data_IF_800028612403
#
_entry.id   IF_800028612403
#
_cell.length_a   1.000
_cell.length_b   1.000
_cell.length_c   1.000
_cell.angle_alpha   90.00
_cell.angle_beta   90.00
_cell.angle_gamma   90.00
#
_symmetry.space_group_name_H-M   'P 1'
#
loop_
_entity.id
_entity.type
_entity.pdbx_description
1 polymer ?
#
# COMPACT_ATOMS: atom_id res chain seq x y z
N UNK A 1 27.01 -17.81 32.57
CA UNK A 1 26.55 -18.87 33.02
C UNK A 1 26.96 -20.05 32.40
N UNK A 2 27.88 -21.29 32.54
CA UNK A 2 28.37 -22.51 32.33
C UNK A 2 27.00 -23.59 31.47
N UNK A 3 27.65 -24.69 30.91
CA UNK A 3 27.32 -25.84 31.09
C UNK A 3 25.97 -25.78 29.80
N UNK A 4 25.80 -26.88 28.94
CA UNK A 4 26.90 -27.63 28.44
C UNK A 4 26.32 -28.73 27.14
N UNK A 5 27.48 -28.55 26.05
CA UNK A 5 26.92 -29.77 24.86
C UNK A 5 27.47 -31.40 25.02
N UNK A 6 26.26 -31.64 24.81
CA UNK A 6 26.29 -33.38 24.30
C UNK A 6 25.62 -33.20 23.31
N UNK A 7 26.58 -33.73 22.14
CA UNK A 7 26.63 -34.89 20.97
C UNK A 7 26.15 -36.01 21.33
N UNK A 8 25.18 -36.58 20.64
CA UNK A 8 24.98 -37.74 20.57
C UNK A 8 24.78 -38.33 19.38
N UNK A 9 26.25 -39.29 19.21
CA UNK A 9 26.17 -40.02 17.95
C UNK A 9 26.22 -41.36 18.44
N UNK A 10 24.97 -42.59 18.21
CA UNK A 10 24.75 -43.89 17.97
C UNK A 10 25.04 -44.45 16.75
N UNK A 11 26.35 -45.29 17.31
CA UNK A 11 26.76 -46.35 16.00
C UNK A 11 25.83 -47.43 16.37
N UNK A 12 25.86 -48.04 15.09
CA UNK A 12 24.63 -49.60 15.86
C UNK A 12 25.62 -50.37 15.02
N UNK A 13 26.31 -51.46 15.72
CA UNK A 13 26.71 -52.32 15.61
C UNK A 13 25.51 -53.78 15.53
N UNK A 14 26.03 -54.19 14.32
CA UNK A 14 25.67 -55.69 14.41
C UNK A 14 26.65 -56.67 14.41
N UNK A 15 26.04 -57.61 15.91
CA UNK A 15 26.94 -58.76 16.21
C UNK A 15 26.65 -60.07 15.10
N UNK A 16 27.64 -60.56 14.27
CA UNK A 16 27.74 -61.62 13.81
C UNK A 16 27.55 -62.80 15.10
N UNK A 17 26.75 -63.76 14.70
CA UNK A 17 26.96 -65.02 15.95
C UNK A 17 26.42 -66.58 14.61
N UNK A 18 27.36 -67.14 14.99
CA UNK A 18 27.47 -68.80 14.41
C UNK A 18 26.72 -69.45 14.31
N UNK A 19 26.32 -69.99 13.20
CA UNK A 19 25.21 -71.40 13.46
C UNK A 19 26.43 -72.86 13.92
N UNK A 20 25.49 -73.76 14.30
CA UNK A 20 26.61 -75.27 14.43
C UNK A 20 26.11 -75.89 13.43
N UNK A 21 26.90 -76.88 13.00
CA UNK A 21 27.35 -78.14 11.77
C UNK A 21 26.08 -79.25 12.45
N UNK A 22 25.24 -79.82 11.47
CA UNK A 22 24.87 -81.44 11.85
C UNK A 22 24.83 -82.04 10.04
N UNK A 23 26.03 -83.27 10.92
CA UNK A 23 26.40 -84.29 9.94
C UNK A 23 25.20 -84.69 8.79
N UNK A 24 25.97 -85.33 8.04
CA UNK A 24 25.92 -86.32 6.83
C UNK A 24 25.78 -87.88 7.60
N UNK A 25 24.66 -88.68 6.73
CA UNK A 25 23.85 -89.86 7.53
C UNK A 25 23.33 -91.07 6.42
N UNK A 26 23.82 -91.89 5.65
CA UNK A 26 23.83 -92.64 4.52
C UNK A 26 22.27 -93.53 3.95
N UNK A 27 21.69 -93.64 3.30
CA UNK A 27 21.35 -94.56 2.63
C UNK A 27 20.46 -95.75 2.96
N UNK A 28 18.67 -95.58 1.97
CA UNK A 28 18.52 -96.89 1.76
C UNK A 28 17.16 -96.46 0.81
N UNK A 29 17.19 -96.90 -0.88
CA UNK A 29 16.42 -97.36 -1.96
C UNK A 29 15.14 -97.41 -2.05
N UNK A 30 13.81 -97.28 -2.22
CA UNK A 30 13.00 -97.82 -2.76
C UNK A 30 11.76 -96.65 -3.44
N UNK A 31 11.22 -97.15 -4.65
CA UNK A 31 10.80 -95.96 -5.39
C UNK A 31 9.20 -96.00 -5.43
N UNK A 32 8.24 -94.82 -5.37
CA UNK A 32 7.20 -94.82 -5.95
C UNK A 32 6.71 -93.03 -6.21
N UNK A 33 6.23 -92.95 -7.27
CA UNK A 33 5.35 -91.21 -7.91
C UNK A 33 4.96 -90.97 -6.84
N UNK A 34 5.35 -90.18 -5.59
CA UNK A 34 3.95 -89.94 -4.91
C UNK A 34 4.39 -88.37 -3.92
N UNK A 35 3.80 -87.50 -4.33
CA UNK A 35 3.08 -87.02 -2.85
C UNK A 35 4.35 -85.82 -2.28
N UNK A 36 5.52 -86.21 -2.54
CA UNK A 36 6.38 -85.17 -1.52
C UNK A 36 6.89 -84.03 -2.48
N UNK A 37 6.78 -84.23 -3.70
CA UNK A 37 7.45 -82.68 -4.40
C UNK A 37 6.37 -81.92 -4.57
N UNK A 38 4.85 -82.60 -4.34
CA UNK A 38 3.63 -81.02 -3.68
C UNK A 38 3.92 -80.49 -2.75
N UNK A 39 4.14 -81.10 -1.64
CA UNK A 39 4.35 -80.43 -0.46
C UNK A 39 6.09 -79.49 -0.13
N UNK A 40 6.81 -79.87 -0.86
CA UNK A 40 8.15 -79.03 -1.28
C UNK A 40 8.15 -77.88 -1.56
N UNK A 41 7.33 -77.64 -2.96
CA UNK A 41 6.54 -76.74 -3.55
C UNK A 41 5.87 -75.51 -2.93
N UNK A 42 5.11 -76.01 -2.33
CA UNK A 42 4.11 -75.74 -1.51
C UNK A 42 4.78 -74.56 -0.55
N UNK A 43 5.31 -75.41 0.16
CA UNK A 43 6.24 -74.99 1.43
C UNK A 43 6.90 -73.88 1.00
N UNK A 44 7.70 -74.43 -0.09
CA UNK A 44 8.68 -72.82 -0.98
C UNK A 44 7.94 -72.04 -1.26
N UNK A 45 6.69 -72.30 -2.06
CA UNK A 45 5.90 -70.70 -1.80
C UNK A 45 5.69 -70.47 -1.26
N UNK A 46 4.99 -70.69 0.09
CA UNK A 46 4.68 -69.87 1.39
C UNK A 46 6.35 -69.08 1.86
N UNK A 47 7.14 -69.85 2.10
CA UNK A 47 8.27 -69.42 2.38
C UNK A 47 8.45 -67.72 1.53
N UNK A 48 8.60 -68.25 -0.01
CA UNK A 48 8.51 -66.95 -0.93
C UNK A 48 7.60 -65.79 -0.29
N UNK A 49 6.34 -66.05 -0.68
CA UNK A 49 5.45 -65.31 -0.36
C UNK A 49 5.66 -64.68 1.36
N UNK A 50 6.36 -65.25 2.10
CA UNK A 50 6.49 -64.81 3.83
C UNK A 50 7.60 -63.70 3.71
N UNK A 51 8.99 -64.34 2.65
CA UNK A 51 9.76 -63.50 2.32
C UNK A 51 8.97 -62.06 1.45
N UNK A 52 8.21 -62.01 0.49
CA UNK A 52 7.82 -61.06 -0.55
C UNK A 52 6.83 -59.75 0.74
N UNK A 53 6.25 -60.49 1.62
CA UNK A 53 5.64 -59.67 2.74
C UNK A 53 6.49 -58.53 3.93
N UNK A 54 7.46 -59.91 4.17
CA UNK A 54 8.43 -59.18 4.62
C UNK A 54 8.98 -57.74 4.37
N UNK A 55 9.46 -58.29 3.35
CA UNK A 55 9.58 -57.15 2.29
C UNK A 55 8.94 -55.55 1.91
N UNK A 56 7.55 -56.66 1.43
CA UNK A 56 6.76 -55.25 1.17
C UNK A 56 6.43 -54.34 2.56
N UNK A 57 6.49 -54.70 4.03
CA UNK A 57 6.20 -54.38 5.40
C UNK A 57 7.28 -53.21 5.46
N UNK A 58 8.81 -53.89 5.13
CA UNK A 58 9.97 -53.47 5.63
C UNK A 58 10.21 -51.89 4.70
N UNK A 59 9.11 -51.71 3.16
CA UNK A 59 9.38 -50.70 2.13
C UNK A 59 8.51 -49.99 2.60
N UNK A 60 7.35 -50.42 2.96
CA UNK A 60 6.57 -49.42 4.03
C UNK A 60 7.10 -48.58 5.06
N UNK A 61 7.44 -49.21 6.05
CA UNK A 61 8.34 -48.72 7.40
C UNK A 61 9.23 -47.71 7.31
N UNK A 62 9.88 -48.07 5.77
CA UNK A 62 11.11 -47.20 5.46
C UNK A 62 10.26 -45.90 5.06
N UNK A 63 9.41 -45.85 4.41
CA UNK A 63 8.75 -45.21 3.77
C UNK A 63 8.15 -43.79 4.28
N UNK A 64 7.49 -44.67 5.51
CA UNK A 64 7.13 -43.56 7.24
C UNK A 64 8.04 -42.78 7.46
N UNK A 65 9.24 -44.16 7.72
CA UNK A 65 10.44 -43.09 8.66
C UNK A 65 10.71 -41.95 7.98
N UNK A 66 11.11 -42.27 6.66
CA UNK A 66 11.71 -41.30 5.89
C UNK A 66 10.77 -40.19 5.43
N UNK A 67 9.19 -40.34 5.19
CA UNK A 67 8.72 -39.00 5.41
C UNK A 67 8.67 -38.29 7.23
N UNK A 68 8.84 -38.83 7.87
CA UNK A 68 8.67 -38.44 9.16
C UNK A 68 10.16 -37.64 9.30
N UNK A 69 11.09 -38.28 9.25
CA UNK A 69 12.49 -37.48 9.02
C UNK A 69 12.18 -36.21 8.90
N UNK A 70 11.60 -36.19 7.05
CA UNK A 70 11.58 -34.69 6.53
C UNK A 70 10.66 -33.88 6.91
N UNK A 71 9.68 -33.98 7.82
CA UNK A 71 8.75 -33.85 8.62
C UNK A 71 9.53 -32.79 10.11
N UNK A 72 11.00 -33.72 10.37
CA UNK A 72 11.25 -33.21 11.30
C UNK A 72 12.52 -32.28 10.79
N UNK A 73 13.13 -32.35 9.83
CA UNK A 73 13.93 -31.30 9.23
C UNK A 73 13.46 -29.90 8.74
N UNK A 74 12.01 -30.06 8.36
CA UNK A 74 11.02 -29.22 7.95
C UNK A 74 11.01 -28.44 9.31
N UNK A 75 10.80 -28.89 10.51
CA UNK A 75 10.44 -27.95 11.50
C UNK A 75 11.69 -27.53 12.28
N UNK A 76 13.26 -28.40 11.93
CA UNK A 76 14.14 -27.58 12.53
C UNK A 76 14.48 -26.73 11.86
N UNK A 77 14.37 -26.67 10.09
CA UNK A 77 14.34 -25.21 9.01
C UNK A 77 13.56 -24.35 10.12
N UNK A 78 12.10 -24.52 9.82
CA UNK A 78 11.01 -23.77 10.66
C UNK A 78 11.71 -22.83 11.97
N UNK A 79 11.55 -23.66 13.04
CA UNK A 79 12.50 -22.84 14.51
C UNK A 79 13.65 -22.03 13.93
N UNK A 80 14.69 -22.35 13.25
CA UNK A 80 15.70 -21.87 12.70
C UNK A 80 15.38 -20.39 12.06
N UNK A 81 14.63 -20.24 11.09
CA UNK A 81 13.79 -19.29 10.91
C UNK A 81 13.00 -18.29 11.23
N UNK A 82 12.62 -18.90 12.50
CA UNK A 82 11.54 -18.15 13.89
C UNK A 82 12.58 -17.38 14.33
N UNK A 83 13.86 -18.68 14.87
CA UNK A 83 14.83 -17.37 16.05
C UNK A 83 14.95 -16.41 15.16
N UNK A 84 15.78 -16.23 14.02
CA UNK A 84 16.30 -15.66 13.06
C UNK A 84 15.05 -14.42 13.12
N UNK A 85 14.15 -14.80 12.99
CA UNK A 85 13.08 -13.33 13.07
C UNK A 85 13.02 -12.80 14.20
N UNK A 86 12.58 -13.62 15.34
CA UNK A 86 12.70 -12.97 16.76
C UNK A 86 14.23 -12.34 17.13
N UNK A 87 15.96 -12.43 16.52
CA UNK A 87 16.37 -11.88 16.61
C UNK A 87 16.81 -9.97 15.75
N UNK A 88 15.86 -10.49 15.18
CA UNK A 88 15.85 -9.20 13.89
C UNK A 88 14.71 -8.23 14.41
N UNK A 89 13.54 -9.18 14.61
CA UNK A 89 12.68 -8.07 15.60
C UNK A 89 13.35 -7.40 17.42
N UNK A 90 13.82 -8.52 17.52
CA UNK A 90 14.75 -7.68 18.97
C UNK A 90 15.04 -6.25 18.67
N UNK A 91 16.35 -7.03 17.73
CA UNK A 91 17.27 -5.23 17.25
C UNK A 91 16.19 -4.32 16.73
N UNK A 92 15.07 -4.21 15.84
CA UNK A 92 14.68 -3.40 15.41
C UNK A 92 13.67 -2.29 16.67
N UNK A 93 13.56 -3.52 17.62
CA UNK A 93 12.50 -3.02 18.96
C UNK A 93 13.56 -1.96 19.92
N UNK A 94 14.74 -2.36 19.96
CA UNK A 94 15.93 -1.75 20.53
C UNK A 94 16.51 -0.48 19.69
N UNK A 95 16.48 -0.45 18.41
CA UNK A 95 16.68 0.76 17.61
C UNK A 95 15.08 2.22 17.86
N UNK A 96 14.24 1.08 17.52
CA UNK A 96 12.79 2.04 18.18
C UNK A 96 12.99 3.03 19.41
N UNK A 97 13.54 1.89 20.27
CA UNK A 97 13.68 2.47 21.72
C UNK A 97 14.87 3.74 21.65
N UNK A 98 15.94 3.59 20.81
CA UNK A 98 17.14 4.66 20.70
C UNK A 98 16.60 6.39 19.72
N UNK A 99 15.69 5.73 19.03
CA UNK A 99 14.67 6.75 18.14
C UNK A 99 13.35 7.17 19.36
N UNK A 100 12.52 6.85 19.88
CA UNK A 100 12.12 7.21 20.67
C UNK A 100 12.64 8.37 21.71
N UNK A 101 13.70 7.94 22.39
CA UNK A 101 14.43 8.92 23.35
C UNK A 101 15.44 9.84 22.52
N UNK A 102 15.44 9.95 21.01
CA UNK A 102 16.01 11.28 20.22
C UNK A 102 15.16 12.02 19.93
N UNK A 103 13.60 11.08 19.61
CA UNK A 103 12.00 12.48 19.38
C UNK A 103 11.88 13.08 20.96
N UNK A 104 11.96 12.58 21.94
CA UNK A 104 11.35 13.00 23.02
C UNK A 104 12.57 14.22 23.66
N UNK A 105 13.99 13.93 23.51
CA UNK A 105 14.63 15.03 23.30
C UNK A 105 14.44 16.39 22.43
N UNK A 106 13.90 16.18 20.92
CA UNK A 106 13.68 17.05 20.07
C UNK A 106 12.33 18.05 20.97
N UNK A 107 11.26 16.76 20.92
CA UNK A 107 10.19 17.42 21.24
C UNK A 107 10.67 18.44 22.88
N UNK A 108 11.17 17.78 23.95
CA UNK A 108 11.58 18.93 25.19
C UNK A 108 12.64 20.21 24.51
N UNK A 109 13.15 19.97 22.97
CA UNK A 109 13.83 21.07 22.74
C UNK A 109 12.62 22.23 22.19
N UNK A 110 11.67 22.13 21.93
CA UNK A 110 10.32 22.60 21.29
C UNK A 110 9.41 23.34 22.32
N UNK A 111 9.73 22.56 23.76
CA UNK A 111 9.26 23.27 24.90
C UNK A 111 9.48 24.84 25.37
N UNK A 112 10.30 25.39 24.89
CA UNK A 112 10.20 27.14 25.05
C UNK A 112 9.93 27.47 23.96
N UNK A 113 9.85 26.87 22.55
CA UNK A 113 8.96 27.88 21.81
C UNK A 113 7.25 27.88 22.22
N UNK A 114 6.98 26.53 22.19
CA UNK A 114 5.86 26.92 22.74
C UNK A 114 5.38 27.71 23.77
N UNK A 115 6.01 27.53 24.81
CA UNK A 115 5.77 29.08 25.74
C UNK A 115 5.57 30.23 25.65
N UNK A 116 6.50 30.32 24.47
CA UNK A 116 6.61 31.69 23.97
C UNK A 116 5.40 31.76 23.08
N UNK A 117 5.14 31.15 22.67
CA UNK A 117 3.79 31.33 21.79
C UNK A 117 2.33 31.91 22.85
N UNK A 118 2.34 30.93 23.80
CA UNK A 118 1.40 30.46 24.63
C UNK A 118 1.74 32.23 25.74
N UNK A 119 2.62 32.82 25.57
CA UNK A 119 2.87 34.10 26.19
C UNK A 119 2.61 35.65 24.94
N UNK A 120 2.31 35.34 24.16
CA UNK A 120 2.18 35.80 22.54
C UNK A 120 0.71 35.77 22.59
N UNK A 121 0.00 34.77 22.84
CA UNK A 121 -1.18 34.69 22.96
C UNK A 121 -2.01 35.48 23.74
N UNK A 122 -1.46 35.41 24.87
CA UNK A 122 -2.08 36.44 26.19
C UNK A 122 -2.10 37.51 26.01
N UNK A 123 -1.07 38.02 25.75
CA UNK A 123 -0.60 39.80 24.95
C UNK A 123 -1.80 39.90 24.10
N UNK A 124 -1.80 39.05 22.91
CA UNK A 124 -3.21 39.71 22.30
C UNK A 124 -4.54 39.45 22.90
N UNK A 125 -4.85 38.92 23.29
CA UNK A 125 -5.83 39.11 24.67
C UNK A 125 -6.18 39.37 25.13
N UNK A 126 -5.19 40.38 26.12
CA UNK A 126 -4.89 41.49 26.58
C UNK A 126 -5.35 43.07 25.85
N UNK A 127 -4.39 42.79 24.68
CA UNK A 127 -4.83 43.95 23.07
C UNK A 127 -5.88 44.01 23.16
N UNK A 128 -6.99 42.35 22.89
CA UNK A 128 -8.11 42.90 22.76
C UNK A 128 -8.96 43.19 23.19
N UNK A 129 -8.90 43.05 25.04
CA UNK A 129 -9.35 43.25 25.99
C UNK A 129 -9.39 45.28 25.42
N UNK A 130 -8.40 46.07 25.67
CA UNK A 130 -7.97 47.05 25.92
C UNK A 130 -8.62 48.17 24.27
N UNK A 131 -8.61 47.05 23.22
CA UNK A 131 -9.73 47.76 22.15
C UNK A 131 -10.69 47.84 22.28
N UNK A 132 -11.76 46.81 22.78
CA UNK A 132 -13.55 46.38 23.17
C UNK A 132 -13.56 47.94 24.36
N UNK A 133 -12.50 48.02 25.23
CA UNK A 133 -12.64 49.17 26.38
C UNK A 133 -12.45 50.31 25.69
N UNK A 134 -11.72 50.87 24.53
CA UNK A 134 -11.96 51.85 23.96
C UNK A 134 -12.43 51.75 22.78
N UNK A 135 -13.42 51.00 22.30
CA UNK A 135 -14.51 50.60 21.74
C UNK A 135 -15.83 51.36 22.32
N UNK A 136 -15.47 50.89 24.05
CA UNK A 136 -16.97 51.46 24.67
C UNK A 136 -16.62 52.76 25.03
N UNK A 137 -15.66 53.11 25.73
CA UNK A 137 -15.46 54.78 25.67
C UNK A 137 -15.33 55.72 24.89
N UNK A 138 -15.27 55.05 23.07
CA UNK A 138 -15.70 55.84 22.15
C UNK A 138 -16.91 56.20 21.94
N UNK A 139 -17.87 54.74 21.93
CA UNK A 139 -19.20 55.29 21.86
C UNK A 139 -20.32 55.41 23.32
N UNK A 140 -19.73 55.79 24.17
CA UNK A 140 -19.93 56.57 25.52
C UNK A 140 -19.80 58.50 25.18
N UNK A 141 -18.26 58.86 24.81
CA UNK A 141 -18.56 59.60 24.63
C UNK A 141 -18.87 60.53 22.93
N UNK A 142 -19.20 59.52 21.89
CA UNK A 142 -20.11 59.99 21.25
C UNK A 142 -22.01 60.21 21.74
N UNK A 143 -22.29 59.37 22.73
CA UNK A 143 -23.37 59.50 23.09
C UNK A 143 -23.30 60.88 24.12
N UNK A 144 -22.18 61.46 24.91
CA UNK A 144 -22.09 62.28 25.37
C UNK A 144 -22.23 63.18 24.67
N UNK A 145 -21.29 63.49 22.92
CA UNK A 145 -21.34 64.56 22.38
C UNK A 145 -22.63 64.40 21.89
N UNK A 146 -23.95 63.62 21.64
CA UNK A 146 -24.68 63.29 20.89
C UNK A 146 -25.86 64.44 21.89
N UNK A 147 -25.93 64.09 23.22
CA UNK A 147 -26.48 64.08 24.76
C UNK A 147 -25.94 65.71 24.82
N UNK A 148 -24.90 66.25 24.62
CA UNK A 148 -24.43 67.87 24.59
C UNK A 148 -25.40 68.66 23.06
N UNK A 149 -25.01 67.95 22.40
CA UNK A 149 -26.53 68.50 20.92
C UNK A 149 -27.68 68.85 21.15
N UNK A 150 -28.17 67.92 22.48
CA UNK A 150 -30.11 68.20 22.27
C UNK A 150 -30.20 69.11 23.54
N UNK A 151 -29.00 70.18 24.13
CA UNK A 151 -29.57 71.62 24.92
C UNK A 151 -29.68 71.18 26.06
N UNK A 152 -29.25 70.47 26.97
CA UNK A 152 -29.17 70.79 28.73
C UNK A 152 -27.39 71.83 28.47
N UNK A 153 -27.55 72.90 28.64
CA UNK A 153 -26.67 74.09 28.38
C UNK A 153 -25.21 73.29 29.43
N UNK A 154 -24.15 73.21 28.97
CA UNK A 154 -23.05 74.31 28.79
C UNK A 154 -21.65 73.87 28.17
N UNK A 155 -21.80 74.52 27.35
CA UNK A 155 -19.93 75.04 26.33
C UNK A 155 -18.72 73.96 26.44
N UNK A 156 -18.58 74.37 25.24
CA UNK A 156 -16.81 73.81 24.75
C UNK A 156 -16.67 72.28 24.45
N UNK A 157 -16.25 72.11 23.00
CA UNK A 157 -15.15 72.72 22.16
C UNK A 157 -15.59 72.03 20.60
N UNK A 158 -15.58 72.99 19.81
CA UNK A 158 -15.47 72.92 18.41
C UNK A 158 -14.10 72.19 18.07
N UNK A 159 -14.06 70.95 17.60
CA UNK A 159 -12.57 70.54 17.28
C UNK A 159 -13.02 69.86 16.10
N UNK A 160 -12.75 70.72 14.76
CA UNK A 160 -12.94 70.40 13.22
C UNK A 160 -11.66 69.16 12.92
N UNK A 161 -10.62 69.70 13.49
CA UNK A 161 -9.39 68.79 13.79
C UNK A 161 -9.72 66.81 13.94
N UNK A 162 -10.49 66.88 14.90
CA UNK A 162 -10.89 65.63 15.08
C UNK A 162 -11.56 64.69 14.41
N UNK A 163 -12.79 65.19 13.93
CA UNK A 163 -13.54 64.88 12.84
C UNK A 163 -12.68 64.86 11.46
N UNK A 164 -11.61 65.35 11.00
CA UNK A 164 -10.83 65.17 9.95
C UNK A 164 -10.09 63.99 10.05
N UNK A 165 -9.64 64.00 11.49
CA UNK A 165 -8.47 62.57 11.59
C UNK A 165 -9.63 61.74 11.62
N UNK A 166 -10.47 61.57 12.06
CA UNK A 166 -12.00 59.98 12.23
C UNK A 166 -12.21 60.27 11.36
N UNK A 167 -12.09 60.76 10.03
CA UNK A 167 -12.75 60.13 8.61
C UNK A 167 -11.31 59.77 7.91
N UNK A 168 -10.15 60.18 8.08
CA UNK A 168 -8.88 59.61 7.72
C UNK A 168 -8.84 58.02 8.00
N UNK A 169 -9.09 58.25 9.67
CA UNK A 169 -8.92 56.81 10.18
C UNK A 169 -10.82 55.77 9.53
N UNK A 170 -11.63 55.96 9.43
CA UNK A 170 -12.53 55.44 8.32
C UNK A 170 -12.50 55.07 7.37
N UNK A 171 -11.79 55.88 6.48
CA UNK A 171 -11.31 55.82 5.18
C UNK A 171 -10.05 54.40 5.07
N UNK A 172 -9.37 54.96 5.69
CA UNK A 172 -8.24 53.92 6.19
C UNK A 172 -8.87 52.68 6.80
N UNK A 173 -9.63 51.88 7.43
CA UNK A 173 -10.06 51.09 7.58
C UNK A 173 -11.07 50.39 6.67
N UNK A 174 -11.35 51.26 6.22
CA UNK A 174 -12.21 50.85 5.14
C UNK A 174 -11.54 50.03 3.65
N UNK A 175 -10.57 50.85 3.57
CA UNK A 175 -9.28 50.41 2.51
C UNK A 175 -9.00 49.41 3.28
N UNK A 176 -8.35 49.67 4.39
CA UNK A 176 -8.24 47.63 4.49
C UNK A 176 -8.96 46.86 4.60
N UNK A 177 -10.24 46.60 4.87
CA UNK A 177 -10.89 45.96 4.91
C UNK A 177 -11.35 45.22 3.50
N UNK A 178 -11.45 46.56 2.66
CA UNK A 178 -11.40 46.20 1.18
C UNK A 178 -10.04 45.43 0.87
N UNK A 179 -8.75 45.42 1.38
CA UNK A 179 -7.58 44.76 1.13
C UNK A 179 -7.90 43.36 1.32
N UNK A 180 -8.47 43.59 2.70
CA UNK A 180 -7.84 41.65 3.61
C UNK A 180 -8.98 41.01 2.71
N UNK A 181 -10.37 41.33 1.86
CA UNK A 181 -11.43 40.68 1.37
C UNK A 181 -10.82 40.19 -0.35
N UNK A 182 -9.93 41.62 -1.02
CA UNK A 182 -9.29 41.11 -2.03
C UNK A 182 -7.74 40.44 -1.76
N UNK A 183 -7.20 39.92 -0.49
CA UNK A 183 -6.45 39.17 -0.29
C UNK A 183 -7.19 37.76 0.33
N UNK A 184 -8.74 38.05 0.87
CA UNK A 184 -8.97 36.53 0.86
C UNK A 184 -9.48 35.80 -0.40
N UNK A 185 -9.92 36.79 -1.43
CA UNK A 185 -10.31 36.41 -2.61
C UNK A 185 -9.17 35.75 -3.64
N UNK A 186 -8.07 36.62 -3.41
CA UNK A 186 -6.73 36.26 -4.37
C UNK A 186 -6.02 35.13 -3.37
N UNK A 187 -6.26 34.70 -2.27
CA UNK A 187 -5.51 33.67 -1.52
C UNK A 187 -6.35 32.23 -2.14
N UNK A 188 -7.63 32.37 -1.96
CA UNK A 188 -8.44 31.43 -2.38
C UNK A 188 -8.55 31.14 -3.94
N UNK A 189 -8.40 32.14 -4.96
CA UNK A 189 -7.97 31.61 -6.34
C UNK A 189 -6.38 31.39 -6.35
N UNK A 190 -5.77 31.83 -5.78
CA UNK A 190 -4.21 30.83 -5.53
C UNK A 190 -4.23 29.41 -5.20
N UNK A 191 -5.00 29.29 -4.45
CA UNK A 191 -5.13 28.02 -3.82
C UNK A 191 -6.38 27.26 -4.90
N UNK A 192 -6.94 27.82 -5.63
CA UNK A 192 -7.86 27.03 -6.62
C UNK A 192 -7.20 27.12 -8.13
N UNK A 193 -6.25 28.18 -8.45
CA UNK A 193 -5.32 27.93 -9.41
C UNK A 193 -3.90 26.91 -9.68
N UNK A 194 -4.16 26.77 -7.76
CA UNK A 194 -2.34 25.66 -7.81
C UNK A 194 -2.85 24.27 -8.20
N UNK A 195 -3.68 24.01 -7.46
CA UNK A 195 -4.43 22.62 -7.82
C UNK A 195 -4.74 22.25 -9.79
N UNK A 196 -5.63 23.36 -10.21
CA UNK A 196 -5.89 23.34 -11.62
C UNK A 196 -4.88 23.37 -12.55
N UNK A 197 -4.18 24.19 -12.47
CA UNK A 197 -3.08 24.87 -13.65
C UNK A 197 -1.81 24.07 -13.61
N UNK A 198 -1.80 23.27 -12.30
CA UNK A 198 -0.43 22.05 -12.52
C UNK A 198 -0.53 20.76 -13.29
N UNK A 199 -1.85 20.81 -13.42
CA UNK A 199 -2.69 19.39 -14.02
C UNK A 199 -2.95 19.27 -15.59
N UNK A 200 -2.35 20.44 -16.15
CA UNK A 200 -2.58 20.90 -17.92
C UNK A 200 -1.81 20.43 -18.70
N UNK A 201 -1.49 19.60 -19.17
CA UNK A 201 -0.33 18.96 -20.55
C UNK A 201 0.43 17.81 -19.68
N UNK A 202 -0.24 17.17 -18.89
CA UNK A 202 0.76 15.81 -18.07
C UNK A 202 0.28 15.20 -19.26
N UNK A 203 1.32 14.11 -19.69
CA UNK A 203 0.84 12.45 -20.25
C UNK A 203 1.68 11.37 -19.23
N UNK A 204 1.35 11.06 -18.64
CA UNK A 204 1.96 9.88 -17.83
C UNK A 204 1.66 8.50 -17.63
N UNK A 205 2.25 7.55 -17.33
CA UNK A 205 1.71 6.26 -17.41
C UNK A 205 2.32 5.89 -15.36
N UNK A 206 1.39 5.50 -14.86
CA UNK A 206 1.53 4.67 -13.52
C UNK A 206 1.78 3.23 -13.31
N UNK A 207 2.57 3.09 -13.41
CA UNK A 207 3.24 1.75 -12.97
C UNK A 207 3.63 1.30 -11.43
N UNK A 208 2.75 0.38 -10.99
CA UNK A 208 3.18 -0.25 -9.71
C UNK A 208 2.72 -1.76 -9.57
N UNK A 209 2.46 -2.48 -8.06
CA UNK A 209 2.31 -3.85 -8.07
C UNK A 209 0.80 -3.66 -8.15
N UNK A 210 -0.20 -5.11 -7.79
CA UNK A 210 -1.58 -4.82 -7.83
C UNK A 210 -1.67 -4.06 -6.08
N UNK A 211 -3.02 -3.09 -6.81
CA UNK A 211 -3.19 -2.51 -5.86
C UNK A 211 -3.10 -0.96 -5.93
N UNK A 212 -2.62 -0.52 -6.74
CA UNK A 212 -2.10 1.04 -6.83
C UNK A 212 -3.25 1.89 -7.67
N UNK A 213 -4.63 1.09 -8.13
CA UNK A 213 -5.37 1.36 -9.68
C UNK A 213 -4.34 1.18 -10.30
N UNK A 214 -6.29 1.35 -11.66
CA UNK A 214 -7.06 1.21 -11.46
C UNK A 214 -7.65 0.06 -12.71
N UNK A 215 -8.82 -0.56 -11.77
CA UNK A 215 -9.52 -1.91 -12.68
C UNK A 215 -11.16 -0.87 -12.63
N UNK A 216 -10.94 0.50 -12.66
CA UNK A 216 -12.32 0.57 -12.74
C UNK A 216 -13.29 1.52 -13.82
N UNK A 217 -12.04 1.13 -14.83
CA UNK A 217 -12.70 1.34 -16.39
C UNK A 217 -13.48 -0.13 -16.83
N UNK A 218 -12.70 -1.31 -16.12
CA UNK A 218 -12.91 -2.41 -16.66
C UNK A 218 -14.45 -2.78 -15.48
N UNK A 219 -14.38 -2.26 -14.48
CA UNK A 219 -15.63 -2.67 -13.67
C UNK A 219 -17.01 -1.70 -13.61
N UNK A 220 -16.47 -0.80 -14.32
CA UNK A 220 -17.59 0.10 -14.72
C UNK A 220 -18.67 -0.53 -15.65
N UNK A 221 -17.10 -0.84 -16.96
CA UNK A 221 -18.11 -2.02 -17.64
C UNK A 221 -18.32 -3.53 -17.30
N UNK A 222 -18.17 -3.86 -16.56
CA UNK A 222 -18.65 -5.20 -15.37
C UNK A 222 -19.85 -4.63 -15.02
N UNK A 223 -19.79 -3.33 -14.35
CA UNK A 223 -21.34 -2.92 -13.92
C UNK A 223 -22.21 -2.63 -15.05
N UNK A 224 -21.81 -2.29 -15.96
CA UNK A 224 -23.02 -1.80 -16.96
C UNK A 224 -23.30 -3.26 -17.82
N UNK A 225 -22.29 -4.22 -17.42
CA UNK A 225 -22.70 -5.57 -18.57
C UNK A 225 -22.71 -5.45 -19.82
N UNK A 226 -21.73 -4.58 -20.07
CA UNK A 226 -21.05 -4.88 -21.94
C UNK A 226 -20.53 -6.14 -21.96
N UNK A 227 -20.88 -6.54 -23.04
CA UNK A 227 -20.10 -7.93 -23.55
C UNK A 227 -18.68 -8.32 -23.42
N UNK A 228 -18.21 -6.81 -23.28
CA UNK A 228 -16.61 -6.79 -22.74
C UNK A 228 -16.32 -7.42 -21.37
N UNK A 229 -17.47 -6.16 -20.51
CA UNK A 229 -17.30 -6.14 -18.87
C UNK A 229 -17.21 -7.64 -18.69
N UNK A 230 -18.34 -8.88 -19.34
CA UNK A 230 -18.61 -9.72 -18.67
C UNK A 230 -17.36 -10.87 -18.97
N UNK A 231 -16.71 -10.80 -20.33
CA UNK A 231 -15.45 -11.57 -20.54
C UNK A 231 -14.36 -11.51 -19.47
N UNK A 232 -14.48 -9.87 -19.33
CA UNK A 232 -13.50 -9.28 -18.57
C UNK A 232 -13.82 -9.52 -17.18
N UNK A 233 -14.86 -9.26 -16.23
CA UNK A 233 -15.20 -10.08 -15.41
C UNK A 233 -14.37 -11.52 -14.57
N UNK A 234 -14.54 -12.53 -15.91
CA UNK A 234 -13.66 -13.83 -15.32
C UNK A 234 -12.43 -13.81 -15.79
N UNK A 235 -11.36 -12.80 -15.75
CA UNK A 235 -10.43 -13.08 -16.00
C UNK A 235 -9.67 -12.44 -14.90
N UNK A 236 -10.58 -11.25 -14.67
CA UNK A 236 -10.33 -10.29 -13.11
C UNK A 236 -10.43 -11.16 -12.16
N UNK A 237 -11.38 -11.99 -12.08
CA UNK A 237 -11.94 -12.40 -10.35
C UNK A 237 -10.91 -13.78 -10.55
N UNK A 238 -9.75 -14.44 -12.22
CA UNK A 238 -9.16 -15.39 -11.37
C UNK A 238 -7.89 -14.79 -11.59
N UNK A 239 -7.56 -13.43 -11.52
CA UNK A 239 -6.22 -12.59 -11.47
C UNK A 239 -5.00 -12.75 -12.48
N UNK A 240 -5.78 -12.89 -13.81
CA UNK A 240 -5.62 -12.93 -15.15
C UNK A 240 -5.32 -11.36 -15.33
N UNK A 241 -4.84 -11.41 -16.87
CA UNK A 241 -4.13 -10.11 -17.65
C UNK A 241 -5.90 -10.21 -18.59
N UNK A 242 -6.13 -9.02 -18.83
CA UNK A 242 -6.81 -8.80 -20.28
C UNK A 242 -6.02 -8.82 -21.55
N UNK A 243 -6.52 -9.26 -22.73
CA UNK A 243 -5.77 -9.34 -23.65
C UNK A 243 -5.74 -7.84 -24.22
N UNK A 244 -4.27 -7.70 -24.67
CA UNK A 244 -3.49 -6.55 -25.28
C UNK A 244 -4.29 -5.63 -25.62
N UNK A 245 -4.97 -6.42 -27.13
CA UNK A 245 -5.75 -5.81 -28.26
C UNK A 245 -7.05 -5.51 -27.47
N UNK A 246 -7.62 -5.84 -26.48
CA UNK A 246 -8.93 -5.42 -26.01
C UNK A 246 -8.46 -4.24 -24.96
N UNK A 247 -7.59 -4.30 -24.52
CA UNK A 247 -6.77 -2.99 -23.18
C UNK A 247 -6.52 -1.78 -24.76
N UNK A 248 -5.45 -2.16 -25.45
CA UNK A 248 -5.39 -1.12 -26.16
C UNK A 248 -6.58 -0.15 -26.68
N UNK A 249 -7.40 -0.70 -27.50
CA UNK A 249 -8.72 -0.90 -28.40
C UNK A 249 -9.56 0.34 -27.46
N UNK A 250 -9.54 -0.08 -25.95
CA UNK A 250 -10.45 0.76 -25.31
C UNK A 250 -9.30 2.07 -24.65
N UNK A 251 -8.75 2.43 -24.47
CA UNK A 251 -7.42 3.18 -23.91
C UNK A 251 -7.74 4.11 -25.30
N UNK A 252 -7.30 3.78 -26.61
CA UNK A 252 -7.63 3.98 -27.50
C UNK A 252 -9.07 5.33 -27.74
N UNK A 253 -9.72 4.35 -27.75
CA UNK A 253 -11.55 4.91 -27.74
C UNK A 253 -11.46 6.21 -26.80
N UNK A 254 -10.96 5.96 -25.37
CA UNK A 254 -11.10 6.74 -24.28
C UNK A 254 -10.37 8.12 -24.74
N UNK A 255 -9.23 8.08 -25.55
CA UNK A 255 -8.32 9.24 -26.27
C UNK A 255 -8.75 10.23 -26.72
N UNK A 256 -9.31 9.18 -27.80
CA UNK A 256 -10.06 9.91 -28.50
C UNK A 256 -11.39 10.70 -28.51
N UNK A 257 -12.33 10.03 -27.50
CA UNK A 257 -13.51 10.12 -27.24
C UNK A 257 -13.81 11.30 -26.31
N UNK A 258 -12.58 11.20 -25.18
CA UNK A 258 -13.28 11.79 -24.38
C UNK A 258 -12.51 13.18 -24.37
N UNK A 259 -13.23 14.75 -24.31
CA UNK A 259 -12.98 15.76 -24.49
C UNK A 259 -12.15 16.06 -22.94
N UNK A 260 -11.34 15.97 -22.06
CA UNK A 260 -10.88 15.93 -20.81
C UNK A 260 -9.64 15.35 -21.17
N UNK A 261 -9.31 14.06 -21.84
CA UNK A 261 -8.25 13.27 -22.25
C UNK A 261 -7.33 14.46 -23.37
N UNK A 262 -7.61 15.76 -23.65
CA UNK A 262 -7.21 16.50 -24.79
C UNK A 262 -6.21 17.53 -24.36
N UNK A 263 -6.50 17.42 -22.51
CA UNK A 263 -5.57 18.55 -21.99
C UNK A 263 -4.44 17.65 -21.02
N UNK A 264 -4.19 16.29 -20.92
CA UNK A 264 -3.51 15.35 -20.75
C UNK A 264 -4.27 14.03 -19.99
N UNK A 265 -3.45 12.99 -19.53
CA UNK A 265 -3.71 12.04 -18.84
C UNK A 265 -2.95 11.46 -17.89
N UNK A 266 -3.49 10.67 -17.20
CA UNK A 266 -2.74 9.54 -16.88
C UNK A 266 -3.41 8.25 -17.03
N UNK A 267 -2.31 7.58 -17.58
CA UNK A 267 -2.82 5.96 -17.45
C UNK A 267 -2.04 5.05 -16.14
N UNK A 268 -3.08 4.75 -15.56
CA UNK A 268 -2.55 3.92 -14.43
C UNK A 268 -3.11 2.56 -14.46
N UNK A 269 -2.02 1.75 -14.63
CA UNK A 269 -2.05 0.65 -14.66
C UNK A 269 -2.23 -0.17 -15.61
N UNK A 270 -1.77 0.71 -16.75
CA UNK A 270 -1.31 0.21 -18.08
C UNK A 270 -0.40 1.09 -18.86
N UNK A 271 0.77 0.62 -19.41
CA UNK A 271 0.79 -0.79 -19.67
C UNK A 271 1.53 -1.58 -18.58
N UNK A 272 0.55 -3.19 -19.08
CA UNK A 272 1.36 -4.08 -18.15
C UNK A 272 2.46 -4.98 -18.79
N UNK A 273 2.44 -4.81 -19.83
CA UNK A 273 3.26 -5.80 -21.00
C UNK A 273 4.40 -4.66 -22.00
N UNK A 274 5.26 -5.29 -22.38
CA UNK A 274 6.38 -4.44 -23.28
C UNK A 274 5.51 -3.76 -25.10
N UNK A 275 4.86 -5.19 -25.36
CA UNK A 275 3.88 -4.73 -26.45
C UNK A 275 3.18 -4.17 -25.95
N UNK A 276 2.47 -3.89 -25.22
CA UNK A 276 0.95 -2.87 -24.64
C UNK A 276 2.13 -1.38 -24.56
N UNK A 277 3.15 -1.48 -24.00
CA UNK A 277 3.76 -0.26 -24.18
C UNK A 277 4.21 0.43 -25.37
N UNK A 278 4.56 -0.68 -26.52
CA UNK A 278 4.75 0.21 -27.54
C UNK A 278 3.78 0.02 -28.47
N UNK A 279 2.62 -0.51 -28.50
CA UNK A 279 1.41 -0.36 -28.98
C UNK A 279 1.03 1.25 -28.31
N UNK A 280 1.37 1.74 -27.28
CA UNK A 280 0.73 3.12 -26.71
C UNK A 280 1.45 3.58 -27.36
N UNK A 281 2.90 4.12 -27.49
CA UNK A 281 3.76 4.54 -27.93
C UNK A 281 3.60 4.88 -29.19
N UNK A 282 3.38 3.85 -30.40
CA UNK A 282 3.19 4.03 -31.72
C UNK A 282 1.69 4.58 -31.87
N UNK A 283 0.58 4.54 -31.04
CA UNK A 283 -0.82 5.10 -31.28
C UNK A 283 -0.49 7.03 -30.55
N UNK A 284 0.14 7.45 -29.68
CA UNK A 284 0.68 8.49 -29.66
C UNK A 284 1.27 9.51 -30.57
N UNK A 285 2.81 8.55 -31.18
CA UNK A 285 3.20 9.42 -32.47
C UNK A 285 2.40 9.45 -33.62
N UNK A 286 1.32 8.78 -33.75
CA UNK A 286 0.80 9.14 -34.70
C UNK A 286 -0.13 10.00 -34.55
N UNK A 287 -0.69 10.61 -33.03
CA UNK A 287 -1.09 11.90 -33.15
C UNK A 287 0.21 12.88 -32.58
N UNK A 288 1.06 12.82 -33.13
CA UNK A 288 2.43 13.63 -32.53
C UNK A 288 2.13 13.88 -31.27
N UNK A 289 2.38 12.87 -29.99
CA UNK A 289 2.11 13.36 -28.86
C UNK A 289 3.24 12.00 -28.55
N UNK A 290 3.51 12.39 -26.95
CA UNK A 290 4.55 11.61 -26.20
C UNK A 290 4.08 11.09 -25.11
N UNK A 291 4.45 10.75 -24.17
CA UNK A 291 4.40 10.79 -23.27
C UNK A 291 5.56 11.27 -22.03
N UNK A 292 5.30 12.10 -21.05
CA UNK A 292 6.16 12.81 -20.26
C UNK A 292 6.81 12.24 -19.63
N UNK A 293 6.09 11.17 -18.64
CA UNK A 293 6.69 10.46 -17.31
C UNK A 293 6.01 9.33 -17.34
N UNK A 294 6.69 8.01 -17.04
CA UNK A 294 6.51 6.88 -16.49
C UNK A 294 6.88 6.49 -15.04
N UNK A 295 6.19 6.96 -14.19
CA UNK A 295 6.08 6.56 -12.74
C UNK A 295 6.05 5.27 -11.99
N UNK A 296 7.17 4.62 -11.42
CA UNK A 296 7.43 3.36 -10.95
C UNK A 296 6.72 3.56 -9.27
N UNK A 297 5.74 3.02 -8.71
CA UNK A 297 5.29 2.77 -7.23
C UNK A 297 6.27 1.81 -6.28
N UNK A 298 7.19 2.08 -6.02
CA UNK A 298 8.07 0.59 -5.58
C UNK A 298 7.71 0.74 -3.99
N UNK A 299 7.35 -0.65 -3.74
CA UNK A 299 6.85 -1.08 -2.40
C UNK A 299 7.32 -2.72 -2.52
N UNK A 300 7.54 -3.09 -0.83
CA UNK A 300 7.89 -4.69 -0.67
C UNK A 300 6.19 -5.22 -0.59
N UNK A 301 7.00 -6.65 -1.15
CA UNK A 301 5.92 -7.70 -1.53
C UNK A 301 4.97 -8.02 -0.10
N UNK A 302 5.76 -7.94 1.04
CA UNK A 302 5.24 -8.13 2.15
C UNK A 302 4.36 -7.04 2.74
N UNK A 303 4.54 -5.77 3.02
CA UNK A 303 3.91 -4.75 2.66
C UNK A 303 2.33 -4.67 2.26
N UNK A 304 2.63 -4.65 0.86
CA UNK A 304 1.66 -5.22 -0.02
C UNK A 304 0.82 -5.73 0.59
N UNK A 305 1.07 -7.19 0.72
CA UNK A 305 -0.04 -8.09 1.33
C UNK A 305 -1.06 -7.70 2.21
N UNK A 306 -0.15 -6.90 3.40
CA UNK A 306 -0.96 -6.17 4.08
C UNK A 306 -1.88 -5.37 3.91
N UNK A 307 -1.43 -4.14 3.37
CA UNK A 307 -2.37 -3.29 2.70
C UNK A 307 -3.54 -4.02 1.60
N UNK A 308 -3.14 -4.67 1.00
CA UNK A 308 -4.28 -5.34 -0.37
C UNK A 308 -5.54 -6.19 0.64
N UNK A 309 -4.93 -6.66 1.57
CA UNK A 309 -6.14 -7.81 2.63
C UNK A 309 -6.86 -7.09 3.58
N UNK A 310 -6.11 -5.92 3.97
CA UNK A 310 -6.95 -4.51 4.65
C UNK A 310 -7.78 -3.64 4.06
N UNK A 311 -7.81 -3.85 2.85
CA UNK A 311 -8.84 -2.31 1.73
C UNK A 311 -10.23 -2.93 1.87
N UNK A 312 -10.80 -1.57 2.43
CA UNK A 312 -11.90 -1.43 1.73
C UNK A 312 -12.41 0.00 0.84
N UNK A 313 -13.36 0.09 -0.08
CA UNK A 313 -13.39 0.81 -0.68
C UNK A 313 -15.18 1.46 -0.42
N UNK A 314 -15.45 2.45 -0.98
CA UNK A 314 -16.99 3.31 -0.97
C UNK A 314 -17.30 2.58 -2.71
N UNK A 315 -18.29 2.06 -3.27
CA UNK A 315 -18.26 1.77 -4.95
C UNK A 315 -18.50 2.66 -5.47
N UNK A 316 -19.47 3.97 -4.75
CA UNK A 316 -20.24 4.87 -5.21
C UNK A 316 -19.18 5.85 -6.11
N UNK A 317 -17.85 6.33 -5.08
CA UNK A 317 -16.96 6.97 -4.89
C UNK A 317 -14.83 6.56 -5.70
N UNK A 318 -15.05 5.63 -5.59
CA UNK A 318 -13.53 4.77 -5.25
C UNK A 318 -12.75 5.01 -4.25
N UNK A 319 -13.53 5.80 -3.36
CA UNK A 319 -12.79 6.20 -1.93
C UNK A 319 -12.37 4.59 -1.22
N UNK A 320 -10.42 4.50 -0.86
CA UNK A 320 -10.22 3.64 -0.36
C UNK A 320 -10.01 4.11 1.59
N UNK A 321 -10.15 2.79 1.84
CA UNK A 321 -9.73 3.17 3.56
C UNK A 321 -9.23 1.95 3.73
N UNK A 322 -8.47 2.03 4.96
CA UNK A 322 -7.94 0.27 5.13
C UNK A 322 -8.25 0.06 6.99
N UNK A 323 -8.42 -1.37 7.30
CA UNK A 323 -8.88 -1.42 9.01
C UNK A 323 -8.13 -1.29 9.63
N UNK A 324 -7.18 -1.18 9.36
CA UNK A 324 -5.33 -0.74 10.14
C UNK A 324 -4.79 0.50 10.06
N UNK A 325 -4.48 0.88 8.69
CA UNK A 325 -3.49 1.99 8.28
C UNK A 325 -4.76 3.09 8.12
N UNK A 326 -5.58 3.15 7.73
CA UNK A 326 -6.52 4.31 7.18
C UNK A 326 -7.73 4.34 7.60
N UNK A 327 -8.48 3.73 9.02
CA UNK A 327 -9.80 3.59 9.32
C UNK A 327 -10.41 4.25 9.31
N UNK A 328 -11.86 4.05 9.00
CA UNK A 328 -12.89 4.97 8.64
C UNK A 328 -13.45 5.58 9.92
N UNK A 329 -13.59 6.70 10.17
CA UNK A 329 -14.13 6.99 11.40
C UNK A 329 -15.40 6.59 11.80
N UNK A 330 -16.46 5.97 11.19
CA UNK A 330 -17.15 4.76 11.40
C UNK A 330 -16.92 3.26 10.69
N UNK A 331 -16.30 2.47 11.59
CA UNK A 331 -16.71 1.37 11.09
C UNK A 331 -17.54 0.67 9.97
N UNK A 332 -17.01 0.33 8.56
CA UNK A 332 -17.81 -0.01 7.16
C UNK A 332 -18.30 0.87 6.73
N UNK A 333 -18.34 2.51 7.04
CA UNK A 333 -19.07 3.04 6.48
C UNK A 333 -18.10 4.48 5.78
N UNK A 334 -18.16 5.37 4.96
CA UNK A 334 -17.74 6.09 4.41
C UNK A 334 -17.91 7.31 5.01
N UNK A 335 -16.86 8.15 5.51
CA UNK A 335 -16.51 9.09 5.63
C UNK A 335 -17.36 10.16 5.25
N UNK A 336 -17.37 10.52 3.89
CA UNK A 336 -18.27 11.88 3.42
C UNK A 336 -19.81 11.35 3.76
N UNK A 337 -19.95 10.54 2.56
CA UNK A 337 -21.66 10.09 2.78
C UNK A 337 -21.77 9.26 3.91
N UNK A 338 -21.24 8.74 4.66
CA UNK A 338 -22.01 7.87 5.30
C UNK A 338 -22.69 6.24 4.75
N UNK A 339 -22.17 5.82 3.33
CA UNK A 339 -22.87 5.07 2.92
C UNK A 339 -21.51 3.70 3.02
N UNK A 340 -22.16 2.31 3.43
CA UNK A 340 -21.67 0.87 3.16
C UNK A 340 -20.05 0.82 2.40
N UNK A 341 -18.86 0.81 3.29
CA UNK A 341 -18.08 0.04 2.69
C UNK A 341 -17.48 -1.26 2.36
N UNK A 342 -16.99 -2.00 1.14
CA UNK A 342 -17.33 -2.94 0.68
C UNK A 342 -16.06 -3.30 0.30
N UNK A 343 -15.18 -4.85 0.64
CA UNK A 343 -13.95 -5.39 0.75
C UNK A 343 -14.21 -6.23 -0.91
N UNK A 344 -13.52 -5.25 -1.74
CA UNK A 344 -13.17 -6.60 -3.20
C UNK A 344 -12.87 -8.13 -3.06
N UNK A 345 -13.89 -8.66 -3.68
CA UNK A 345 -13.83 -10.52 -4.15
C UNK A 345 -12.08 -10.67 -4.47
N UNK A 346 -11.15 -9.88 -5.09
CA UNK A 346 -10.00 -10.07 -5.38
C UNK A 346 -8.88 -9.73 -4.29
N UNK A 347 -9.43 -9.02 -3.10
CA UNK A 347 -8.68 -8.30 -2.17
C UNK A 347 -8.54 -9.55 -1.03
N UNK A 348 -7.65 -10.92 -1.67
CA UNK A 348 -7.62 -11.93 -0.54
C UNK A 348 -5.91 -12.49 -1.14
N UNK A 349 -5.55 -13.02 -0.22
CA UNK A 349 -3.74 -13.52 -0.19
C UNK A 349 -3.70 -14.37 -1.52
N UNK A 350 -4.66 -15.40 -1.78
CA UNK A 350 -3.83 -16.16 -2.59
C UNK A 350 -4.37 -15.50 -3.99
N UNK A 351 -5.09 -14.74 -4.59
CA UNK A 351 -5.28 -13.62 -5.49
C UNK A 351 -4.09 -12.97 -5.46
N UNK A 352 -3.66 -11.98 -4.67
CA UNK A 352 -2.86 -11.04 -4.28
C UNK A 352 -1.42 -11.77 -5.20
N UNK A 353 -1.37 -13.49 -4.62
CA UNK A 353 0.26 -13.89 -4.83
C UNK A 353 0.03 -14.39 -6.31
N UNK A 354 -0.84 -14.44 -7.02
CA UNK A 354 -1.07 -14.96 -8.48
C UNK A 354 -0.53 -13.78 -9.10
N UNK A 355 -1.36 -12.29 -8.91
CA UNK A 355 -1.04 -11.33 -9.06
C UNK A 355 0.33 -10.38 -8.99
N UNK A 356 0.94 -10.58 -7.78
CA UNK A 356 2.46 -10.48 -8.06
C UNK A 356 3.38 -11.35 -8.76
N UNK A 357 3.50 -12.50 -8.67
CA UNK A 357 4.03 -13.30 -9.92
C UNK A 357 4.05 -12.58 -11.08
N UNK A 358 2.76 -12.52 -11.77
CA UNK A 358 2.57 -12.16 -12.88
C UNK A 358 3.05 -10.83 -12.82
N UNK A 359 3.07 -9.80 -12.13
CA UNK A 359 3.55 -8.55 -11.96
C UNK A 359 5.41 -8.70 -12.54
N UNK A 360 5.83 -9.34 -11.90
CA UNK A 360 6.95 -9.02 -11.76
C UNK A 360 7.47 -10.02 -12.98
N UNK A 361 6.85 -10.90 -13.56
CA UNK A 361 7.02 -11.40 -14.52
C UNK A 361 6.75 -10.40 -16.60
N UNK A 362 5.60 -9.74 -15.88
CA UNK A 362 5.11 -9.15 -17.02
C UNK A 362 5.63 -7.80 -16.94
N UNK A 363 5.14 -6.76 -15.85
CA UNK A 363 5.02 -5.30 -15.47
C UNK A 363 6.44 -5.02 -15.12
N UNK A 364 7.72 -5.77 -14.68
CA UNK A 364 9.19 -5.23 -14.69
C UNK A 364 9.91 -5.31 -16.12
N UNK A 365 9.72 -5.98 -17.03
CA UNK A 365 9.78 -5.54 -18.45
C UNK A 365 9.88 -4.32 -18.54
N UNK A 366 8.70 -3.54 -18.19
CA UNK A 366 8.10 -2.52 -18.84
C UNK A 366 8.60 -1.63 -17.92
N UNK A 367 9.25 -1.72 -16.76
CA UNK A 367 10.21 -0.51 -16.45
C UNK A 367 11.61 -0.08 -17.16
N UNK A 368 12.02 -1.18 -17.83
CA UNK A 368 12.92 -0.93 -18.27
C UNK A 368 12.90 -0.68 -19.55
N UNK A 369 11.74 -0.76 -20.53
CA UNK A 369 11.86 -0.21 -21.48
C UNK A 369 11.40 1.24 -21.45
N UNK A 370 10.59 1.53 -20.24
CA UNK A 370 10.49 3.04 -20.14
C UNK A 370 11.85 4.14 -19.71
N UNK A 371 12.67 3.25 -18.39
CA UNK A 371 13.77 3.68 -18.16
C UNK A 371 14.87 4.01 -19.44
N UNK A 372 15.07 3.07 -20.82
CA UNK A 372 15.47 3.26 -21.70
C UNK A 372 15.33 4.46 -22.68
N UNK A 373 13.87 4.73 -22.73
CA UNK A 373 13.42 6.38 -22.82
C UNK A 373 13.03 7.25 -22.42
N UNK A 374 14.45 7.60 -21.18
CA UNK A 374 14.75 8.19 -20.03
C UNK A 374 13.30 9.01 -19.61
N UNK A 375 12.09 8.60 -19.38
CA UNK A 375 11.37 9.08 -18.58
C UNK A 375 10.49 8.42 -17.66
N UNK A 376 11.35 7.97 -17.40
CA UNK A 376 11.05 6.43 -15.80
C UNK A 376 11.48 7.45 -14.82
N UNK A 377 10.65 7.38 -13.48
CA UNK A 377 10.96 7.28 -12.42
C UNK A 377 10.58 6.78 -11.30
N UNK A 378 11.04 6.35 -10.21
CA UNK A 378 10.72 5.63 -9.15
C UNK A 378 10.12 6.46 -7.87
N UNK A 379 9.67 5.93 -7.04
CA UNK A 379 9.02 6.59 -5.86
C UNK A 379 8.94 5.31 -4.72
N UNK A 380 9.08 5.84 -3.78
CA UNK A 380 9.13 4.53 -2.80
C UNK A 380 7.11 5.07 -2.22
N UNK A 381 6.60 4.13 -2.40
CA UNK A 381 5.12 3.93 -1.89
C UNK A 381 4.74 3.15 -0.47
N UNK A 382 6.31 2.46 0.06
CA UNK A 382 6.17 2.32 1.23
C UNK A 382 5.78 3.71 2.11
N UNK A 383 5.87 4.96 2.15
CA UNK A 383 5.86 5.99 2.85
C UNK A 383 4.49 6.57 3.02
N UNK A 384 4.18 7.54 4.25
CA UNK A 384 2.98 8.25 4.39
C UNK A 384 2.14 8.87 2.88
N UNK A 385 1.15 8.28 2.51
CA UNK A 385 0.65 9.48 1.62
C UNK A 385 0.92 10.76 1.03
N UNK A 386 1.69 11.99 2.25
CA UNK A 386 1.89 12.93 2.00
C UNK A 386 3.36 13.47 1.36
N UNK A 387 4.13 12.10 1.49
CA UNK A 387 5.40 12.36 1.43
C UNK A 387 5.62 11.39 0.38
N UNK A 388 4.55 10.59 -0.48
CA UNK A 388 4.25 10.07 -1.44
C UNK A 388 3.77 10.85 -2.52
N UNK A 389 2.86 11.93 -2.41
CA UNK A 389 2.49 12.68 -2.93
C UNK A 389 3.01 13.71 -3.56
N UNK A 390 4.31 14.50 -1.94
CA UNK A 390 4.98 15.53 -2.59
C UNK A 390 6.07 14.97 -3.19
N UNK A 391 6.46 13.28 -3.77
CA UNK A 391 7.12 12.96 -4.61
C UNK A 391 6.63 12.74 -5.72
N UNK A 392 5.72 12.24 -6.05
CA UNK A 392 5.08 12.98 -6.88
C UNK A 392 4.39 14.17 -7.81
N UNK A 393 4.74 15.44 -6.89
CA UNK A 393 4.44 16.80 -7.49
C UNK A 393 6.08 17.14 -7.94
N UNK A 394 7.36 16.60 -6.93
CA UNK A 394 8.30 17.02 -7.75
C UNK A 394 8.71 16.00 -8.83
N UNK A 395 8.00 15.23 -9.47
CA UNK A 395 8.24 14.44 -10.37
C UNK A 395 7.14 15.71 -11.42
N UNK A 396 6.00 15.99 -11.39
CA UNK A 396 5.36 16.76 -12.51
C UNK A 396 5.98 18.04 -12.21
N UNK A 397 6.59 18.67 -11.51
CA UNK A 397 6.87 20.28 -11.51
C UNK A 397 8.29 20.11 -12.50
N UNK A 398 9.16 19.10 -12.61
CA UNK A 398 10.31 19.42 -13.30
C UNK A 398 9.72 19.50 -14.67
N UNK A 399 8.50 19.05 -14.89
CA UNK A 399 8.23 18.80 -16.68
C UNK A 399 7.69 20.54 -17.19
N UNK A 400 7.97 21.06 -16.65
CA UNK A 400 7.97 22.37 -17.23
C UNK A 400 8.88 23.29 -17.55
N UNK A 401 10.07 22.77 -17.45
CA UNK A 401 11.34 24.01 -17.30
C UNK A 401 12.15 23.18 -18.83
N UNK A 402 11.69 22.03 -19.72
CA UNK A 402 12.12 21.37 -21.07
C UNK A 402 11.28 22.36 -21.96
#
# INVERSE_FOLDING_TARGET
MSSEKESVQSEITLGRQSSPSVNEGTSVNEGSPSVSEGLNKNNQDINKLTEEMFLKVADYLKGEILATTEDYKLLETMNQVTRDRYQEMSKMAQNLVVEMANFQRIYTSFEPYIQQIDEICEQVDFLEKVANELDEYSKELAITKMASKLNINSSFVNNDNVKEELSYVRHFLKTVQERVEKLGTDVKELFNKSDKEQATGIRMVIMGPPGAATGDMLRSQVAAKTKLGLEAKKIMDSGGLVSDEIMVGMIQNELQNNPECKQGFILDGFPRTVPQAEKLDAMLEKDKKKLDHAVELVIDDNLLVSRITGRLIHPSSGRTYHKIFNPPKVSGKDDVTGEPLIQRADDNAETLKKRLVTYHKQTTPVVEYYKQKNIWSGVDASQNPEVVWASLLAIFSNSKQN
#
